data_IF_696686796155
#
_entry.id   IF_696686796155
#
_cell.length_a   1.000
_cell.length_b   1.000
_cell.length_c   1.000
_cell.angle_alpha   90.00
_cell.angle_beta   90.00
_cell.angle_gamma   90.00
#
_symmetry.space_group_name_H-M   'P 1'
#
loop_
_entity.id
_entity.type
_entity.pdbx_description
1 polymer ?
#
# COMPACT_ATOMS: atom_id res chain seq x y z
N UNK A 1 -76.46 -47.08 4.09
CA UNK A 1 -75.87 -45.67 3.36
C UNK A 1 -74.53 -45.95 3.65
N UNK A 2 -73.94 -46.21 3.43
CA UNK A 2 -72.44 -45.89 3.86
C UNK A 2 -71.89 -45.32 2.92
N UNK A 3 -71.30 -44.03 3.41
CA UNK A 3 -69.96 -43.35 2.63
C UNK A 3 -68.82 -43.46 3.44
N UNK A 4 -68.01 -43.94 2.45
CA UNK A 4 -66.52 -44.13 3.04
C UNK A 4 -65.95 -43.04 2.88
N UNK A 5 -65.34 -42.12 3.55
CA UNK A 5 -64.81 -41.43 3.39
C UNK A 5 -63.11 -42.02 3.36
N UNK A 6 -62.59 -41.94 2.17
CA UNK A 6 -60.96 -41.89 2.05
C UNK A 6 -60.45 -40.87 2.71
N UNK A 7 -59.79 -40.88 3.77
CA UNK A 7 -58.84 -39.78 4.34
C UNK A 7 -57.44 -39.53 2.99
N UNK A 8 -57.55 -39.05 2.34
CA UNK A 8 -56.40 -38.93 1.72
C UNK A 8 -55.20 -38.04 2.72
N UNK A 9 -54.07 -38.79 2.91
CA UNK A 9 -52.88 -37.99 3.58
C UNK A 9 -52.26 -37.10 2.75
N UNK A 10 -51.95 -36.24 2.55
CA UNK A 10 -51.19 -34.86 1.80
C UNK A 10 -50.48 -35.28 2.64
N UNK A 11 -49.13 -35.71 2.39
CA UNK A 11 -47.62 -35.41 2.56
C UNK A 11 -47.27 -34.24 2.62
N UNK A 12 -47.47 -33.22 2.65
CA UNK A 12 -46.44 -32.14 1.88
C UNK A 12 -45.07 -32.09 2.44
N UNK A 13 -43.94 -32.86 1.78
CA UNK A 13 -42.87 -32.74 1.69
C UNK A 13 -42.55 -31.10 1.35
N UNK A 14 -41.63 -30.39 2.70
CA UNK A 14 -41.30 -29.48 2.62
C UNK A 14 -39.84 -29.64 2.52
N UNK A 15 -39.65 -29.14 0.96
CA UNK A 15 -38.16 -29.04 0.64
C UNK A 15 -37.25 -28.13 1.43
N UNK A 16 -36.86 -28.30 2.15
CA UNK A 16 -35.99 -26.96 2.56
C UNK A 16 -34.95 -26.66 2.00
N UNK A 17 -35.36 -25.64 1.19
CA UNK A 17 -34.15 -25.22 0.07
C UNK A 17 -33.21 -24.82 1.19
N UNK A 18 -32.50 -25.02 1.46
CA UNK A 18 -31.38 -24.25 2.43
C UNK A 18 -30.40 -23.14 1.28
N UNK A 19 -31.09 -21.92 1.60
CA UNK A 19 -30.05 -21.17 0.68
C UNK A 19 -28.53 -21.33 0.57
N UNK A 20 -28.07 -21.87 -0.07
CA UNK A 20 -26.53 -21.82 -0.13
C UNK A 20 -25.96 -20.68 -0.02
N UNK A 21 -25.39 -20.28 1.45
CA UNK A 21 -24.79 -18.87 1.35
C UNK A 21 -23.44 -19.02 0.10
N UNK A 22 -23.93 -18.79 -0.91
CA UNK A 22 -22.43 -18.77 -1.66
C UNK A 22 -21.60 -17.27 -0.92
N UNK A 23 -20.61 -18.48 0.26
CA UNK A 23 -19.29 -17.61 0.37
C UNK A 23 -19.28 -16.70 -0.61
N UNK A 24 -19.21 -15.51 -0.79
CA UNK A 24 -18.61 -14.58 -2.26
C UNK A 24 -16.94 -14.66 -1.30
N UNK A 25 -16.31 -15.84 -1.79
CA UNK A 25 -14.61 -15.53 -1.54
C UNK A 25 -14.28 -14.52 -2.55
N UNK A 26 -13.69 -13.46 -1.61
CA UNK A 26 -12.95 -12.13 -1.67
C UNK A 26 -11.83 -12.69 -3.17
N UNK A 27 -12.36 -12.75 -4.51
CA UNK A 27 -11.24 -13.16 -4.96
C UNK A 27 -9.94 -12.75 -5.20
N UNK A 28 -9.63 -11.54 -4.02
CA UNK A 28 -8.71 -10.80 -4.18
C UNK A 28 -7.69 -11.76 -2.96
N UNK A 29 -8.51 -12.74 -1.92
CA UNK A 29 -7.93 -13.57 -1.63
C UNK A 29 -7.13 -14.93 -1.36
N UNK A 30 -7.96 -15.26 -2.44
CA UNK A 30 -8.11 -16.79 -3.11
C UNK A 30 -7.29 -17.07 -4.25
N UNK A 31 -6.53 -15.93 -4.31
CA UNK A 31 -5.48 -16.20 -5.59
C UNK A 31 -4.15 -15.76 -5.37
N UNK A 32 -3.72 -15.01 -4.38
CA UNK A 32 -2.32 -14.64 -4.62
C UNK A 32 -1.38 -16.02 -3.40
N UNK A 33 -1.11 -17.19 -4.78
CA UNK A 33 0.27 -17.54 -4.22
C UNK A 33 0.34 -16.07 -4.45
N UNK A 34 1.22 -16.18 -3.14
CA UNK A 34 2.14 -15.05 -2.49
C UNK A 34 3.43 -14.89 -3.85
N UNK A 35 3.09 -14.65 -4.73
CA UNK A 35 3.81 -13.74 -5.33
C UNK A 35 3.93 -12.54 -5.20
N UNK A 36 4.87 -12.72 -4.03
CA UNK A 36 5.10 -11.36 -2.76
C UNK A 36 4.98 -10.15 -3.35
N UNK A 37 3.59 -9.71 -2.80
CA UNK A 37 3.54 -8.53 -3.37
C UNK A 37 4.58 -7.31 -2.54
N UNK A 38 5.29 -7.00 -3.27
CA UNK A 38 6.45 -5.92 -3.13
C UNK A 38 5.98 -5.20 -1.80
N UNK A 39 6.57 -5.03 -1.03
CA UNK A 39 6.50 -4.30 0.11
C UNK A 39 7.83 -3.14 0.43
N UNK A 40 7.13 -1.74 1.15
CA UNK A 40 8.52 -1.13 1.38
C UNK A 40 8.20 -0.46 2.40
N UNK A 41 9.47 -0.35 3.28
CA UNK A 41 9.33 0.29 4.64
C UNK A 41 9.84 1.36 4.02
N UNK A 42 9.64 2.77 4.68
CA UNK A 42 10.10 4.19 4.13
C UNK A 42 10.19 5.33 5.17
N UNK A 43 11.04 5.98 5.20
CA UNK A 43 11.40 6.84 6.29
C UNK A 43 11.89 7.90 5.95
N UNK A 44 11.20 9.52 6.40
CA UNK A 44 12.22 10.83 5.81
C UNK A 44 12.93 11.21 6.57
N UNK A 45 14.38 11.68 6.73
CA UNK A 45 15.25 11.96 7.45
C UNK A 45 16.18 13.46 6.59
N UNK A 46 17.11 13.91 7.23
CA UNK A 46 18.14 15.04 7.27
C UNK A 46 19.32 14.76 6.28
N UNK A 47 19.63 13.80 6.35
CA UNK A 47 21.17 13.07 6.22
C UNK A 47 21.17 11.51 5.64
N UNK A 48 21.93 11.03 4.76
CA UNK A 48 22.52 9.67 4.65
C UNK A 48 24.09 9.42 5.00
N UNK A 49 23.81 8.76 5.69
CA UNK A 49 25.49 8.29 6.78
C UNK A 49 25.43 6.69 6.15
N UNK A 50 26.47 6.27 6.35
CA UNK A 50 27.05 4.86 5.70
C UNK A 50 25.90 3.90 5.07
N UNK A 51 25.59 4.68 4.51
CA UNK A 51 24.22 3.71 3.60
C UNK A 51 22.83 3.67 4.50
N UNK A 52 22.71 4.19 5.12
CA UNK A 52 21.27 4.37 6.43
C UNK A 52 20.74 5.96 6.62
N UNK A 53 19.52 5.62 7.02
CA UNK A 53 19.37 6.84 7.05
C UNK A 53 19.43 7.55 8.52
N UNK A 54 19.82 9.31 8.70
CA UNK A 54 20.08 9.83 9.62
C UNK A 54 19.31 10.85 9.92
N UNK A 55 18.96 11.45 11.04
CA UNK A 55 17.74 12.18 11.56
C UNK A 55 16.98 12.23 11.01
N UNK A 56 16.08 10.71 11.16
CA UNK A 56 14.76 10.80 10.39
C UNK A 56 13.59 11.03 11.12
N UNK A 57 12.69 11.57 11.18
CA UNK A 57 11.85 12.43 11.78
C UNK A 57 10.29 12.85 11.45
N UNK A 58 9.48 12.68 11.75
CA UNK A 58 7.95 13.58 11.26
C UNK A 58 7.68 14.72 10.86
N UNK A 59 9.05 15.21 11.54
CA UNK A 59 8.16 17.32 11.38
C UNK A 59 9.94 17.48 10.83
N UNK A 60 10.25 18.56 10.63
CA UNK A 60 11.51 19.22 10.06
C UNK A 60 11.09 20.65 10.78
N UNK A 61 12.41 21.55 11.15
CA UNK A 61 12.08 22.73 11.12
C UNK A 61 12.06 23.43 9.34
N UNK A 62 11.78 24.17 9.75
CA UNK A 62 11.81 25.73 8.33
C UNK A 62 12.99 26.12 8.02
N UNK A 63 13.19 26.22 6.64
CA UNK A 63 14.91 26.47 6.42
C UNK A 63 15.88 25.00 6.35
N UNK A 64 15.22 23.90 6.89
CA UNK A 64 15.62 22.44 6.29
C UNK A 64 16.09 22.92 4.80
N UNK A 65 17.06 22.56 4.41
CA UNK A 65 17.23 23.06 2.27
C UNK A 65 17.51 21.53 2.28
N UNK A 66 17.41 20.18 2.41
CA UNK A 66 17.22 19.13 1.90
C UNK A 66 16.53 18.39 3.05
N UNK A 67 15.71 17.54 2.13
CA UNK A 67 15.58 15.74 2.97
C UNK A 67 15.38 14.86 1.67
N UNK A 68 15.71 13.70 2.54
CA UNK A 68 15.80 12.34 2.10
C UNK A 68 14.75 11.38 2.45
N UNK A 69 14.25 10.80 1.58
CA UNK A 69 13.50 9.77 1.44
C UNK A 69 14.46 8.67 1.07
N UNK A 70 14.43 7.80 2.25
CA UNK A 70 14.68 6.18 2.54
C UNK A 70 13.98 5.03 2.56
N UNK A 71 14.12 4.15 1.44
CA UNK A 71 13.26 2.83 1.85
C UNK A 71 13.94 1.95 1.55
N UNK A 72 13.78 0.33 2.02
CA UNK A 72 13.90 -0.78 1.99
C UNK A 72 12.70 -1.53 1.57
N UNK A 73 13.09 -1.78 0.20
CA UNK A 73 11.89 -2.78 -0.16
C UNK A 73 12.14 -4.30 -0.21
N UNK A 74 11.37 -5.37 -0.39
CA UNK A 74 11.36 -6.57 -0.76
C UNK A 74 10.13 -6.73 -1.70
N UNK A 75 11.19 -7.97 -2.19
CA UNK A 75 10.00 -8.50 -3.50
C UNK A 75 9.51 -7.52 -4.38
N UNK A 76 10.32 -6.69 -4.68
CA UNK A 76 10.20 -5.38 -5.52
C UNK A 76 11.18 -6.40 -7.04
N UNK A 77 10.03 -5.77 -8.42
CA UNK A 77 10.37 -6.12 -9.13
C UNK A 77 11.71 -5.50 -10.08
N UNK A 78 13.35 -6.26 -9.96
CA UNK A 78 14.16 -5.61 -10.41
C UNK A 78 14.94 -5.09 -11.77
N UNK A 79 13.37 -5.35 -12.38
CA UNK A 79 13.37 -4.53 -14.00
C UNK A 79 12.73 -3.51 -14.37
N UNK A 80 11.55 -3.29 -13.70
CA UNK A 80 10.95 -2.19 -13.52
C UNK A 80 11.78 -0.51 -12.34
N UNK A 81 12.18 -1.73 -11.02
CA UNK A 81 12.48 -0.59 -10.33
C UNK A 81 11.48 -0.02 -9.89
N UNK A 82 11.78 0.79 -8.20
CA UNK A 82 10.81 1.63 -8.06
C UNK A 82 10.59 2.95 -8.71
N UNK A 83 9.46 3.98 -8.07
CA UNK A 83 9.83 5.49 -7.56
C UNK A 83 9.65 6.30 -6.56
N UNK A 84 10.09 7.10 -6.00
CA UNK A 84 9.48 7.96 -4.89
C UNK A 84 8.84 8.96 -5.47
N UNK A 85 8.21 9.41 -5.14
CA UNK A 85 7.15 10.84 -5.68
C UNK A 85 7.18 11.24 -4.15
N UNK A 86 7.42 12.39 -4.59
CA UNK A 86 7.59 13.59 -3.24
C UNK A 86 6.16 14.67 -4.02
N UNK A 87 5.31 14.82 -2.70
CA UNK A 87 3.65 15.51 -2.55
C UNK A 87 3.94 16.86 -1.51
N UNK A 88 3.82 17.84 -2.15
CA UNK A 88 3.66 19.08 -1.19
C UNK A 88 1.89 19.26 -1.26
N UNK A 89 1.56 19.00 0.45
CA UNK A 89 0.08 18.80 0.34
C UNK A 89 -0.72 17.36 -0.54
N UNK A 90 -1.55 17.80 -1.84
CA UNK A 90 -1.73 16.84 -2.40
C UNK A 90 -1.20 16.90 -3.79
N UNK A 91 -0.09 17.87 -4.11
CA UNK A 91 0.39 18.29 -5.46
C UNK A 91 1.70 17.32 -5.40
N UNK A 92 1.95 16.49 -6.61
CA UNK A 92 2.79 16.21 -6.99
C UNK A 92 4.40 16.91 -7.19
N UNK A 93 5.29 17.01 -6.58
CA UNK A 93 5.85 18.23 -6.74
C UNK A 93 7.55 17.41 -6.70
N UNK A 94 7.46 16.31 -6.85
CA UNK A 94 9.08 15.50 -7.51
C UNK A 94 8.40 14.39 -7.92
N UNK A 95 9.46 13.21 -9.10
CA UNK A 95 9.56 12.15 -9.68
C UNK A 95 10.35 11.33 -9.51
N UNK A 96 11.15 10.39 -9.00
CA UNK A 96 12.51 9.57 -8.93
C UNK A 96 12.42 8.53 -9.09
N UNK A 97 12.73 7.81 -10.47
CA UNK A 97 13.23 6.79 -10.58
C UNK A 97 14.40 5.90 -10.16
N UNK A 98 14.01 4.66 -8.97
CA UNK A 98 15.56 4.07 -8.55
C UNK A 98 15.42 2.91 -9.09
N UNK A 99 16.81 2.54 -9.23
CA UNK A 99 16.89 0.71 -9.88
C UNK A 99 16.41 0.32 -8.42
N UNK A 100 16.01 -1.50 -8.60
CA UNK A 100 16.23 -2.18 -7.62
C UNK A 100 17.29 -3.18 -7.56
N UNK A 101 18.01 -3.64 -7.35
CA UNK A 101 19.14 -4.81 -7.86
C UNK A 101 18.77 -6.35 -6.86
N UNK A 102 17.91 -5.87 -6.57
CA UNK A 102 17.58 -7.14 -5.38
C UNK A 102 16.85 -7.28 -4.04
N UNK A 103 16.47 -8.04 -3.73
CA UNK A 103 15.25 -7.95 -2.32
C UNK A 103 16.03 -8.78 -1.32
N UNK A 104 16.16 -8.05 0.26
CA UNK A 104 15.67 -6.71 0.46
C UNK A 104 16.58 -5.72 -0.84
N UNK A 105 16.07 -4.70 -0.86
CA UNK A 105 17.22 -3.61 -1.68
C UNK A 105 16.95 -2.17 -0.49
N UNK A 106 17.68 -1.33 -0.53
CA UNK A 106 17.79 -0.03 0.18
C UNK A 106 18.21 0.58 -0.62
N UNK A 107 17.49 2.09 -0.83
CA UNK A 107 17.39 3.30 -1.63
C UNK A 107 17.00 4.34 -1.12
N UNK A 108 17.46 5.70 -1.71
CA UNK A 108 17.12 6.55 -1.10
C UNK A 108 16.58 7.69 -2.75
N UNK A 109 16.06 8.80 -1.84
CA UNK A 109 16.06 9.76 -3.33
C UNK A 109 16.05 11.10 -2.66
N UNK A 110 16.03 12.23 -3.02
CA UNK A 110 16.43 13.71 -2.02
C UNK A 110 15.54 14.77 -2.87
N UNK A 111 14.84 15.29 -1.80
CA UNK A 111 13.87 16.75 -2.26
C UNK A 111 14.66 17.92 -1.78
N UNK A 112 15.12 18.58 -2.47
CA UNK A 112 15.75 20.26 -1.74
C UNK A 112 14.24 20.92 -1.72
N UNK A 113 14.41 21.92 -0.81
CA UNK A 113 13.36 22.37 -0.08
C UNK A 113 13.31 24.07 -0.31
N UNK A 114 12.93 24.78 -1.10
CA UNK A 114 12.59 25.89 -1.16
C UNK A 114 12.15 26.93 0.12
N UNK A 115 12.00 28.32 -0.21
CA UNK A 115 11.53 28.69 1.12
C UNK A 115 10.39 28.40 1.39
N UNK A 116 9.16 28.21 0.57
CA UNK A 116 8.07 28.40 0.63
C UNK A 116 7.62 26.69 0.96
N UNK A 117 8.58 25.85 1.87
CA UNK A 117 8.63 24.35 1.88
C UNK A 117 7.64 24.10 3.16
N UNK A 118 7.31 24.91 4.08
CA UNK A 118 6.34 25.27 5.09
C UNK A 118 4.87 24.03 4.74
N UNK A 119 4.29 23.25 5.57
CA UNK A 119 3.35 22.47 5.47
C UNK A 119 3.28 20.98 5.28
N UNK A 120 2.38 20.02 4.99
CA UNK A 120 2.40 18.81 4.79
C UNK A 120 2.78 18.55 3.50
N UNK A 121 3.61 17.35 3.45
CA UNK A 121 4.69 16.57 2.91
C UNK A 121 4.30 15.01 2.70
N UNK A 122 4.71 14.66 1.58
CA UNK A 122 4.11 12.92 1.50
C UNK A 122 5.78 12.61 0.42
N UNK A 123 6.63 11.26 1.20
CA UNK A 123 7.17 10.22 0.44
C UNK A 123 6.66 8.92 0.02
N UNK A 124 6.19 9.03 -1.41
CA UNK A 124 5.54 7.55 -1.80
C UNK A 124 6.59 6.81 -2.03
N UNK A 125 6.33 5.84 -1.56
CA UNK A 125 6.99 4.41 -2.82
C UNK A 125 6.58 3.75 -3.58
N UNK A 126 6.65 3.75 -4.76
CA UNK A 126 5.95 3.52 -5.92
C UNK A 126 6.09 2.25 -6.92
N UNK A 127 5.40 1.26 -7.57
CA UNK A 127 5.89 0.25 -8.19
C UNK A 127 5.23 0.11 -9.51
N UNK A 128 5.59 0.12 -10.42
CA UNK A 128 4.88 -0.02 -11.46
C UNK A 128 3.04 0.49 -11.37
N UNK A 129 3.06 2.41 -10.61
CA UNK A 129 2.00 2.81 -10.42
C UNK A 129 0.94 2.48 -9.32
N UNK A 130 1.78 0.99 -8.52
CA UNK A 130 1.02 1.14 -7.08
C UNK A 130 1.97 1.43 -5.95
N UNK A 131 1.14 1.89 -5.30
CA UNK A 131 2.10 2.59 -3.92
C UNK A 131 2.18 1.57 -2.96
N UNK A 132 3.18 1.18 -2.63
CA UNK A 132 3.84 -0.03 -1.95
C UNK A 132 3.71 0.67 -0.15
N UNK A 133 4.39 2.19 -0.35
CA UNK A 133 4.35 2.66 0.97
C UNK A 133 3.91 4.18 0.80
N UNK A 134 4.00 4.83 2.13
CA UNK A 134 3.79 6.19 1.98
C UNK A 134 3.81 6.91 3.27
N UNK A 135 4.44 8.02 3.17
CA UNK A 135 5.29 8.19 4.35
C UNK A 135 5.00 9.85 4.96
N UNK A 136 4.38 10.40 5.28
CA UNK A 136 4.16 11.85 6.28
C UNK A 136 4.86 12.42 6.80
N UNK A 137 5.29 13.85 6.90
CA UNK A 137 5.99 14.28 7.17
C UNK A 137 5.59 15.83 7.08
N UNK A 138 5.93 16.80 8.29
CA UNK A 138 5.79 18.40 8.16
C UNK A 138 6.91 19.06 8.51
N UNK A 139 6.76 20.19 7.67
CA UNK A 139 7.70 21.08 7.38
C UNK A 139 6.79 22.73 8.18
N UNK A 140 7.78 22.50 9.44
CA UNK A 140 7.28 24.15 10.08
C UNK A 140 7.93 25.02 10.31
#
# INVERSE_FOLDING_TARGET
MRTNWSSATVLAAAILLSPAVARAQNPAQAGAPAAAAASAEASVGTAIADHALSGAAESFPKGTAKLYCFSKVTGADTTSGIEHVWYKGDTEVGRVKLKVGGSPWRTYSSKTLGPDASGDWRCAVVQNGTVLQSVKFKVE
#
